data_IF_061230599391
#
_entry.id   IF_061230599391
#
_cell.length_a   1.000
_cell.length_b   1.000
_cell.length_c   1.000
_cell.angle_alpha   90.00
_cell.angle_beta   90.00
_cell.angle_gamma   90.00
#
_symmetry.space_group_name_H-M   'P 1'
#
loop_
_entity.id
_entity.type
_entity.pdbx_description
1 polymer ?
#
# COMPACT_ATOMS: atom_id res chain seq x y z
N UNK A 1 21.01 -18.76 -6.15
CA UNK A 1 21.59 -17.79 -5.18
C UNK A 1 22.65 -18.30 -4.38
N UNK A 2 23.51 -17.61 -4.27
CA UNK A 2 24.40 -18.13 -2.94
C UNK A 2 23.64 -16.54 -1.53
N UNK A 3 24.26 -17.35 -0.44
CA UNK A 3 23.88 -16.92 0.44
C UNK A 3 24.57 -15.78 0.65
N UNK A 4 25.71 -15.37 0.10
CA UNK A 4 25.96 -13.81 0.09
C UNK A 4 25.71 -12.88 -0.95
N UNK A 5 25.21 -13.59 -1.77
CA UNK A 5 24.80 -12.61 -2.85
C UNK A 5 23.31 -11.94 -2.71
N UNK A 6 22.53 -12.86 -1.65
CA UNK A 6 21.12 -12.62 -1.08
C UNK A 6 21.45 -12.07 -0.32
N UNK A 7 22.54 -11.77 1.12
CA UNK A 7 22.98 -10.72 1.92
C UNK A 7 23.45 -9.48 1.22
N UNK A 8 24.30 -9.30 0.12
CA UNK A 8 24.92 -8.68 -0.45
C UNK A 8 23.26 -7.80 -1.31
N UNK A 9 22.05 -8.32 -1.47
CA UNK A 9 21.04 -7.85 -2.23
C UNK A 9 20.13 -6.96 -0.69
N UNK A 10 20.28 -7.73 -0.23
CA UNK A 10 19.60 -7.53 1.53
C UNK A 10 19.72 -6.46 1.72
N UNK A 11 21.17 -6.17 2.27
CA UNK A 11 22.07 -4.73 2.58
C UNK A 11 21.85 -3.90 1.36
N UNK A 12 21.72 -3.86 0.14
CA UNK A 12 21.37 -2.62 -0.97
C UNK A 12 20.35 -2.02 -0.82
N UNK A 13 18.93 -3.07 -0.38
CA UNK A 13 17.99 -2.90 -0.22
C UNK A 13 17.17 -1.96 1.19
N UNK A 14 18.80 -2.67 2.30
CA UNK A 14 18.12 -1.84 3.43
C UNK A 14 18.92 -0.66 3.70
N UNK A 15 20.12 -0.20 2.67
CA UNK A 15 20.34 1.53 2.31
C UNK A 15 19.21 2.48 1.86
N UNK A 16 18.35 1.76 1.36
CA UNK A 16 17.33 2.49 1.10
C UNK A 16 16.45 2.86 2.08
N UNK A 17 16.25 4.14 2.94
CA UNK A 17 15.46 4.77 3.81
C UNK A 17 13.73 3.68 3.53
N UNK A 18 13.55 3.26 5.06
CA UNK A 18 12.76 2.72 5.14
C UNK A 18 11.22 3.54 4.69
N UNK A 19 9.97 2.95 4.62
CA UNK A 19 8.92 3.50 4.81
C UNK A 19 8.18 4.52 6.16
N UNK A 20 8.02 5.32 5.74
CA UNK A 20 7.65 5.93 7.24
C UNK A 20 5.71 5.82 7.45
N UNK A 21 5.46 5.08 8.15
CA UNK A 21 4.09 4.73 8.77
C UNK A 21 3.47 6.06 9.59
N UNK A 22 1.95 5.65 9.62
CA UNK A 22 1.63 6.46 10.76
C UNK A 22 2.47 5.94 12.16
N UNK A 23 2.18 7.04 13.15
CA UNK A 23 2.58 6.59 14.79
C UNK A 23 1.61 5.77 14.99
N UNK A 24 1.84 5.44 17.08
CA UNK A 24 0.69 4.79 17.49
C UNK A 24 -0.56 6.01 17.85
N UNK A 25 0.12 7.21 18.50
CA UNK A 25 -1.12 8.51 18.25
C UNK A 25 -1.86 8.70 17.20
N UNK A 26 -1.28 8.91 15.78
CA UNK A 26 -1.77 9.05 14.80
C UNK A 26 -2.94 7.97 14.17
N UNK A 27 -2.68 6.68 14.81
CA UNK A 27 -3.71 6.10 14.54
C UNK A 27 -4.63 5.65 15.13
N UNK A 28 -4.23 5.86 16.78
CA UNK A 28 -5.40 5.86 17.61
C UNK A 28 -6.45 4.88 18.15
N UNK A 29 -5.71 3.66 18.15
CA UNK A 29 -6.64 2.24 17.87
C UNK A 29 -7.74 3.01 18.97
N UNK A 30 -7.82 3.32 20.35
CA UNK A 30 -8.84 3.46 21.78
C UNK A 30 -10.32 3.94 20.39
N UNK A 31 -10.00 5.25 19.79
CA UNK A 31 -10.73 5.63 19.21
C UNK A 31 -11.14 4.74 18.21
N UNK A 32 -10.31 4.44 17.13
CA UNK A 32 -10.58 4.07 15.96
C UNK A 32 -10.02 2.98 15.90
N UNK A 33 -10.94 1.44 16.81
CA UNK A 33 -10.54 -0.29 16.63
C UNK A 33 -10.32 -0.58 15.36
N UNK A 34 -9.06 -1.45 15.43
CA UNK A 34 -8.65 -2.35 14.28
C UNK A 34 -10.45 -3.49 13.83
N UNK A 35 -10.29 -3.23 12.58
CA UNK A 35 -10.45 -4.42 11.86
C UNK A 35 -9.91 -5.38 11.08
N UNK A 36 -10.17 -6.40 10.65
CA UNK A 36 -9.72 -7.67 9.75
C UNK A 36 -10.23 -8.01 8.87
N UNK A 37 -9.82 -8.53 7.85
CA UNK A 37 -10.21 -9.41 6.73
C UNK A 37 -9.53 -10.14 6.03
N UNK A 38 -9.71 -11.71 5.41
CA UNK A 38 -9.43 -12.40 4.77
C UNK A 38 -10.38 -12.68 3.82
N UNK A 39 -9.90 -12.93 2.27
CA UNK A 39 -8.51 -12.76 1.83
C UNK A 39 -8.28 -11.13 1.96
N UNK A 40 -6.96 -10.90 1.64
CA UNK A 40 -6.54 -9.35 1.68
C UNK A 40 -7.14 -8.67 0.29
N UNK A 41 -6.89 -7.41 0.92
CA UNK A 41 -8.33 -6.49 -0.07
C UNK A 41 -7.02 -5.96 -1.19
N UNK A 42 -7.01 -5.95 -2.16
CA UNK A 42 -5.92 -5.37 -3.39
C UNK A 42 -6.24 -4.12 -3.58
N UNK A 43 -5.28 -3.43 -3.65
CA UNK A 43 -4.90 -1.91 -3.55
C UNK A 43 -3.61 -1.37 -4.44
N UNK A 44 -3.81 0.00 -4.71
CA UNK A 44 -3.05 0.74 -4.95
C UNK A 44 -2.63 1.81 -3.52
N UNK A 45 -1.61 1.93 -3.13
CA UNK A 45 -1.48 2.60 -1.88
C UNK A 45 -0.17 3.78 -2.10
N UNK A 46 -0.29 4.64 -1.65
CA UNK A 46 1.25 6.06 -1.69
C UNK A 46 1.59 5.87 -0.26
N UNK A 47 2.42 5.33 -0.81
CA UNK A 47 3.68 5.27 0.28
C UNK A 47 4.52 6.29 0.44
N UNK A 48 4.70 6.64 1.50
CA UNK A 48 6.43 7.55 2.30
C UNK A 48 7.34 7.04 2.53
N UNK A 49 8.52 7.92 1.88
CA UNK A 49 10.17 7.44 2.60
C UNK A 49 10.70 8.95 2.69
N UNK A 50 11.38 9.20 3.45
CA UNK A 50 12.15 10.31 4.13
C UNK A 50 12.47 11.15 2.46
N UNK A 51 12.56 10.27 1.58
CA UNK A 51 13.01 11.40 0.69
C UNK A 51 11.52 11.76 -0.78
N UNK A 52 10.82 10.69 -0.74
CA UNK A 52 9.71 10.20 -1.88
C UNK A 52 8.57 9.84 -1.35
N UNK A 53 7.72 9.56 -2.21
CA UNK A 53 6.27 9.04 -2.65
C UNK A 53 6.20 7.86 -3.44
N UNK A 54 5.92 6.96 -3.41
CA UNK A 54 5.78 5.86 -4.09
C UNK A 54 4.30 5.47 -4.18
N UNK A 55 3.54 4.97 -5.72
CA UNK A 55 2.47 4.34 -5.52
C UNK A 55 2.68 2.75 -5.62
N UNK A 56 2.57 1.95 -4.69
CA UNK A 56 2.64 0.63 -4.67
C UNK A 56 1.38 -0.25 -4.96
N UNK A 57 1.83 -1.47 -5.68
CA UNK A 57 1.01 -2.37 -5.55
C UNK A 57 0.62 -3.45 -4.41
N UNK A 58 -0.16 -3.80 -3.27
CA UNK A 58 -0.41 -4.54 -2.27
C UNK A 58 -1.67 -4.71 -2.04
N UNK A 59 -1.72 -5.40 -0.84
CA UNK A 59 -2.85 -5.84 -0.14
C UNK A 59 -3.22 -5.49 1.02
N UNK A 60 -4.42 -5.08 1.74
CA UNK A 60 -4.86 -4.56 2.95
C UNK A 60 -5.54 -5.68 3.49
N UNK A 61 -5.07 -6.28 5.07
CA UNK A 61 -5.58 -6.81 5.79
C UNK A 61 -5.99 -6.96 7.38
N UNK A 62 -5.69 -5.27 7.71
CA UNK A 62 -6.04 -4.51 8.87
C UNK A 62 -6.82 -3.57 7.87
N UNK A 63 -7.90 -2.68 8.85
CA UNK A 63 -7.87 -0.97 8.98
C UNK A 63 -8.75 -0.55 9.70
N UNK A 64 -8.77 0.29 10.46
CA UNK A 64 -9.72 1.19 11.05
C UNK A 64 -10.51 2.55 10.16
N UNK A 65 -11.10 3.07 10.83
CA UNK A 65 -12.12 3.93 9.75
C UNK A 65 -11.43 5.43 9.10
N UNK A 66 -9.72 5.43 9.81
CA UNK A 66 -8.97 6.35 9.40
C UNK A 66 -8.15 5.94 8.54
N UNK A 67 -7.38 4.48 8.38
CA UNK A 67 -5.98 4.23 8.14
C UNK A 67 -6.51 2.76 7.58
N UNK A 68 -5.65 2.08 7.02
CA UNK A 68 -5.24 1.29 6.26
C UNK A 68 -4.14 0.48 6.39
N UNK A 69 -3.16 -0.82 6.93
CA UNK A 69 -1.82 -1.69 6.73
C UNK A 69 -1.90 -2.24 5.77
N UNK A 70 -1.32 -1.36 4.93
CA UNK A 70 -0.79 -1.87 3.52
C UNK A 70 0.53 -3.11 3.81
N UNK A 71 0.26 -3.87 2.87
CA UNK A 71 1.79 -4.83 2.62
C UNK A 71 1.77 -5.44 1.22
N UNK A 72 3.18 -5.04 0.67
CA UNK A 72 3.58 -5.13 -0.33
C UNK A 72 5.09 -5.64 -0.53
N UNK A 73 5.39 -6.32 -1.72
CA UNK A 73 6.89 -6.65 -2.44
C UNK A 73 7.39 -5.70 -2.59
N UNK A 74 8.12 -5.47 -2.36
CA UNK A 74 9.27 -4.46 -3.07
C UNK A 74 11.22 -5.57 -3.73
N UNK A 75 10.77 -6.27 -4.48
CA UNK A 75 12.17 -7.36 -4.99
C UNK A 75 11.78 -8.44 -3.61
N UNK A 76 12.61 -9.00 -2.97
CA UNK A 76 12.62 -9.96 -1.81
C UNK A 76 11.90 -10.07 -0.75
N UNK A 77 11.56 -8.48 -0.52
CA UNK A 77 11.55 -8.15 0.74
C UNK A 77 10.21 -7.54 0.91
N UNK A 78 9.38 -7.86 1.51
CA UNK A 78 7.27 -7.54 2.28
C UNK A 78 7.90 -6.62 3.33
N UNK A 79 6.84 -5.48 2.60
CA UNK A 79 7.21 -4.45 3.17
C UNK A 79 5.22 -4.36 3.87
N UNK A 80 5.29 -4.11 5.39
CA UNK A 80 4.10 -3.36 6.34
C UNK A 80 4.21 -2.16 6.53
N UNK A 81 3.58 -1.31 6.48
CA UNK A 81 3.16 -0.20 7.17
C UNK A 81 1.76 0.64 6.66
N UNK A 82 1.09 1.53 8.13
CA UNK A 82 0.26 1.62 8.15
C UNK A 82 0.28 3.60 6.92
N UNK A 83 -0.97 4.13 6.78
CA UNK A 83 -1.14 4.72 5.78
C UNK A 83 -2.37 5.15 6.02
N UNK A 84 -3.30 6.45 6.07
CA UNK A 84 -3.91 7.17 5.85
C UNK A 84 -4.92 6.39 4.62
N UNK A 85 -6.26 6.13 5.25
CA UNK A 85 -7.36 5.32 4.48
C UNK A 85 -7.27 6.34 2.91
N UNK A 86 -7.10 7.45 3.16
CA UNK A 86 -7.37 8.17 1.75
C UNK A 86 -6.20 8.26 0.86
N UNK A 87 -4.97 7.74 1.31
CA UNK A 87 -3.95 7.36 0.25
C UNK A 87 -3.74 5.98 -0.40
N UNK A 88 -5.25 5.29 0.16
CA UNK A 88 -5.42 4.05 -0.45
C UNK A 88 -6.73 3.77 -1.28
N UNK A 89 -6.15 3.56 -2.61
CA UNK A 89 -7.10 3.37 -3.42
C UNK A 89 -7.45 1.08 -3.82
N UNK A 90 -8.49 0.82 -3.27
CA UNK A 90 -9.42 -0.38 -4.01
C UNK A 90 -8.82 -0.51 -5.85
N UNK A 91 -8.04 -2.14 -5.47
CA UNK A 91 -7.83 -1.67 -7.65
C UNK A 91 -8.98 -2.03 -8.41
N UNK A 92 -10.21 -2.48 -7.17
CA UNK A 92 -11.76 -2.65 -8.20
C UNK A 92 -11.98 -1.52 -8.62
N UNK A 93 -11.95 -0.09 -8.00
CA UNK A 93 -12.09 0.84 -8.31
C UNK A 93 -12.00 1.74 -9.23
N UNK A 94 -10.48 1.27 -9.64
CA UNK A 94 -9.20 1.97 -10.26
C UNK A 94 -9.94 1.53 -11.84
N UNK A 95 -10.14 -0.20 -11.72
CA UNK A 95 -10.26 -0.80 -13.01
C UNK A 95 -11.79 -0.16 -13.50
N UNK A 96 -13.00 0.24 -12.59
CA UNK A 96 -13.97 1.17 -13.04
C UNK A 96 -14.44 1.96 -13.53
N UNK A 97 -13.20 3.02 -12.52
CA UNK A 97 -12.80 4.26 -13.41
C UNK A 97 -12.50 4.32 -14.78
N UNK A 98 -11.70 3.65 -15.06
CA UNK A 98 -10.55 3.82 -16.66
C UNK A 98 -11.68 2.98 -17.51
N UNK A 99 -12.71 2.20 -16.79
CA UNK A 99 -13.65 1.39 -18.19
C UNK A 99 -14.74 2.25 -17.95
N UNK A 100 -15.29 3.24 -16.97
CA UNK A 100 -16.44 3.93 -17.41
C UNK A 100 -15.72 5.52 -18.15
N UNK A 101 -14.89 5.87 -18.00
CA UNK A 101 -14.86 6.84 -19.70
C UNK A 101 -14.31 6.43 -20.38
N UNK A 102 -13.99 4.98 -20.67
CA UNK A 102 -14.26 4.83 -22.18
C UNK A 102 -15.29 4.46 -22.82
N UNK A 103 -16.51 4.16 -22.12
CA UNK A 103 -17.49 3.78 -22.43
C UNK A 103 -18.36 5.63 -22.95
N UNK A 104 -18.21 6.09 -22.09
CA UNK A 104 -18.79 7.74 -22.39
C UNK A 104 -18.22 8.25 -23.91
N UNK A 105 -16.67 8.08 -24.07
CA UNK A 105 -16.38 8.28 -25.41
C UNK A 105 -17.05 7.85 -26.59
N UNK A 106 -18.05 6.89 -27.06
CA UNK A 106 -18.13 6.08 -28.00
C UNK A 106 -20.53 6.46 -27.85
N UNK A 107 -20.64 7.50 -27.27
CA UNK A 107 -22.19 7.73 -27.44
C UNK A 107 -22.78 9.04 -27.70
N UNK A 108 -21.31 9.68 -28.66
CA UNK A 108 -21.74 10.99 -29.16
C UNK A 108 -21.25 10.92 -30.71
N UNK A 109 -22.31 10.23 -31.29
CA UNK A 109 -22.90 10.62 -32.67
C UNK A 109 -24.47 10.11 -33.09
#
# INVERSE_FOLDING_TARGET
MGPEQAAALQAQYARRAGPIGLTVEELDFEHFPVKNGYPGIPVKAWIRFPNCAELVDGEVFAWTAKAAEVTWKDGPVTYRTWVWSSAVTRREEMMNRNLGERTRGKNSK
#
